data_IF_046744805807
#
_entry.id   IF_046744805807
#
_cell.length_a   1.000
_cell.length_b   1.000
_cell.length_c   1.000
_cell.angle_alpha   90.00
_cell.angle_beta   90.00
_cell.angle_gamma   90.00
#
_symmetry.space_group_name_H-M   'P 1'
#
loop_
_entity.id
_entity.type
_entity.pdbx_description
1 polymer ?
#
# COMPACT_ATOMS: atom_id res chain seq x y z
N UNK A 1 -16.53 19.87 59.66
CA UNK A 1 -16.59 18.59 58.40
C UNK A 1 -18.23 18.44 57.77
N UNK A 2 -18.26 19.35 56.64
CA UNK A 2 -19.41 18.83 55.16
C UNK A 2 -18.68 19.82 54.22
N UNK A 3 -17.63 19.71 53.43
CA UNK A 3 -16.77 20.54 52.60
C UNK A 3 -16.53 19.35 51.67
N UNK A 4 -16.61 18.33 51.46
CA UNK A 4 -15.72 17.69 50.70
C UNK A 4 -16.81 16.67 49.79
N UNK A 5 -18.16 16.91 50.00
CA UNK A 5 -18.78 16.09 48.85
C UNK A 5 -19.35 16.42 47.38
N UNK A 6 -18.97 18.21 47.58
CA UNK A 6 -19.02 18.02 46.11
C UNK A 6 -18.01 18.16 44.98
N UNK A 7 -16.50 17.49 45.27
CA UNK A 7 -15.79 17.43 44.12
C UNK A 7 -16.17 15.99 43.88
N UNK A 8 -16.60 15.29 44.22
CA UNK A 8 -16.60 14.05 43.62
C UNK A 8 -17.70 13.35 42.21
N UNK A 9 -18.73 15.22 42.07
CA UNK A 9 -19.88 14.37 41.37
C UNK A 9 -18.99 15.07 39.81
N UNK A 10 -17.88 15.93 39.71
CA UNK A 10 -17.31 16.66 38.59
C UNK A 10 -16.64 15.49 37.92
N UNK A 11 -16.35 14.50 38.50
CA UNK A 11 -15.25 13.40 38.07
C UNK A 11 -16.05 12.37 36.84
N UNK A 12 -17.73 12.00 37.45
CA UNK A 12 -18.43 11.17 36.60
C UNK A 12 -18.64 11.56 34.87
N UNK A 13 -19.12 12.90 34.73
CA UNK A 13 -19.58 13.28 33.57
C UNK A 13 -18.51 13.08 32.39
N UNK A 14 -17.25 13.21 33.15
CA UNK A 14 -16.25 13.76 31.88
C UNK A 14 -15.65 11.95 30.92
N UNK A 15 -16.05 10.99 32.03
CA UNK A 15 -15.89 9.95 31.62
C UNK A 15 -17.11 9.53 31.00
N UNK A 16 -18.71 9.58 30.58
CA UNK A 16 -19.34 8.78 29.92
C UNK A 16 -19.16 9.36 28.15
N UNK A 17 -18.33 10.45 28.04
CA UNK A 17 -18.54 10.37 26.58
C UNK A 17 -17.72 9.71 25.66
N UNK A 18 -16.47 8.75 26.22
CA UNK A 18 -15.44 7.83 25.97
C UNK A 18 -15.96 6.65 25.10
N UNK A 19 -17.30 5.94 25.51
CA UNK A 19 -17.39 5.14 24.69
C UNK A 19 -18.65 5.22 23.55
N UNK A 20 -18.21 6.38 22.92
CA UNK A 20 -19.04 5.84 21.63
C UNK A 20 -18.14 6.31 20.65
N UNK A 21 -16.77 5.72 20.54
CA UNK A 21 -15.64 5.74 19.52
C UNK A 21 -15.39 4.55 18.57
N UNK A 22 -16.09 3.26 19.37
CA UNK A 22 -15.82 1.90 18.85
C UNK A 22 -16.63 1.41 17.40
N UNK A 23 -17.60 2.31 16.76
CA UNK A 23 -17.77 1.92 15.41
C UNK A 23 -17.95 3.20 14.60
N UNK A 24 -16.32 3.56 14.72
CA UNK A 24 -15.85 4.20 13.52
C UNK A 24 -15.69 2.95 12.13
N UNK A 25 -16.71 2.35 11.98
CA UNK A 25 -16.30 1.05 10.43
C UNK A 25 -14.78 1.98 9.95
N UNK A 26 -13.70 1.19 9.77
CA UNK A 26 -12.40 1.71 8.83
C UNK A 26 -13.05 2.51 7.85
N UNK A 27 -12.33 3.44 7.37
CA UNK A 27 -12.72 4.65 6.33
C UNK A 27 -12.95 3.77 5.11
N UNK A 28 -13.84 3.48 4.55
CA UNK A 28 -14.62 2.51 3.89
C UNK A 28 -13.43 2.75 3.06
N UNK A 29 -12.63 1.81 2.44
CA UNK A 29 -11.71 1.93 1.60
C UNK A 29 -12.88 2.07 0.41
N UNK A 30 -12.79 3.71 -0.50
CA UNK A 30 -13.73 3.60 -1.49
C UNK A 30 -12.97 2.53 -2.71
N UNK A 31 -13.71 1.30 -2.62
CA UNK A 31 -12.81 0.47 -3.67
C UNK A 31 -12.94 0.86 -5.06
N UNK A 32 -11.64 1.25 -5.53
CA UNK A 32 -11.26 1.94 -7.09
C UNK A 32 -12.32 1.05 -7.87
N UNK A 33 -13.10 2.20 -8.61
CA UNK A 33 -14.05 1.52 -9.62
C UNK A 33 -13.59 0.97 -10.60
N UNK A 34 -12.44 0.41 -10.30
CA UNK A 34 -11.20 -0.28 -11.24
C UNK A 34 -10.15 -1.13 -10.51
N UNK A 35 -9.94 -2.43 -10.11
CA UNK A 35 -8.97 -2.96 -9.83
C UNK A 35 -7.88 -2.47 -10.49
N UNK A 36 -6.79 -2.71 -9.17
CA UNK A 36 -5.78 -2.15 -9.49
C UNK A 36 -4.76 -3.00 -10.20
N UNK A 37 -3.69 -2.95 -10.96
CA UNK A 37 -2.96 -4.13 -11.94
C UNK A 37 -2.19 -4.33 -10.49
N UNK A 38 -1.23 -4.06 -9.97
CA UNK A 38 -0.52 -4.74 -8.98
C UNK A 38 -0.44 -3.69 -7.54
N UNK A 39 -0.30 -5.10 -6.48
CA UNK A 39 -0.28 -4.65 -5.20
C UNK A 39 0.99 -4.86 -4.56
N UNK A 40 1.77 -3.97 -4.42
CA UNK A 40 2.94 -3.93 -3.18
C UNK A 40 3.08 -3.43 -2.13
N UNK A 41 3.45 -4.86 -1.46
CA UNK A 41 3.83 -5.45 0.30
C UNK A 41 4.83 -4.75 0.21
N UNK A 42 4.65 -3.86 1.46
CA UNK A 42 5.86 -3.12 1.87
C UNK A 42 6.25 -3.71 3.43
N UNK A 43 7.45 -3.62 3.62
CA UNK A 43 8.16 -4.09 4.99
C UNK A 43 7.19 -2.57 6.59
N UNK A 44 6.65 -1.59 6.10
CA UNK A 44 5.88 -0.70 6.62
C UNK A 44 4.65 -1.48 6.92
N UNK A 45 4.39 -2.60 6.04
CA UNK A 45 2.51 -3.13 6.69
C UNK A 45 1.58 -2.22 6.33
N UNK A 46 1.59 -1.44 5.16
CA UNK A 46 0.63 -0.32 4.52
C UNK A 46 1.18 -0.32 2.88
N UNK A 47 -0.24 -1.49 2.38
CA UNK A 47 0.30 -1.67 1.05
C UNK A 47 0.19 -0.24 0.19
N UNK A 48 0.72 -0.91 -1.12
CA UNK A 48 0.64 0.47 -1.71
C UNK A 48 -0.43 -0.27 -3.38
N UNK A 49 -1.04 0.20 -3.86
CA UNK A 49 -2.38 -0.17 -5.09
C UNK A 49 -1.51 0.79 -6.64
N UNK A 50 -1.23 0.17 -7.42
CA UNK A 50 -0.57 0.69 -8.40
C UNK A 50 -1.19 0.33 -9.64
N UNK A 51 -0.94 1.16 -10.82
CA UNK A 51 -1.65 0.88 -12.19
C UNK A 51 -0.23 0.53 -13.24
N UNK A 52 -0.55 0.19 -14.47
CA UNK A 52 0.82 0.44 -15.36
C UNK A 52 0.70 2.01 -15.92
N UNK A 53 1.99 1.70 -16.46
CA UNK A 53 2.39 3.19 -16.85
C UNK A 53 3.46 3.87 -16.44
N UNK A 54 3.46 3.72 -14.84
CA UNK A 54 4.28 4.94 -14.04
C UNK A 54 5.87 3.71 -13.85
N UNK A 55 6.68 4.70 -13.66
CA UNK A 55 8.25 4.12 -13.54
C UNK A 55 7.87 3.92 -11.83
N UNK A 56 7.96 3.20 -11.14
CA UNK A 56 7.83 2.99 -9.38
C UNK A 56 9.51 2.61 -8.75
N UNK A 57 9.84 3.41 -7.74
CA UNK A 57 10.79 3.00 -7.53
C UNK A 57 10.80 1.81 -5.85
N UNK A 58 11.52 1.10 -6.03
CA UNK A 58 11.44 0.13 -5.61
C UNK A 58 12.23 0.25 -4.00
N UNK A 59 13.58 0.83 -4.31
CA UNK A 59 13.88 1.11 -3.13
C UNK A 59 12.91 2.12 -1.82
N UNK A 60 12.73 3.35 -2.71
CA UNK A 60 11.89 3.90 -1.68
C UNK A 60 10.22 3.65 -1.07
N UNK A 61 9.75 2.91 -1.90
CA UNK A 61 8.67 1.82 -2.04
C UNK A 61 9.36 0.77 -0.36
N UNK A 62 10.24 0.34 -0.63
CA UNK A 62 10.66 -0.51 0.28
C UNK A 62 10.26 -1.87 0.32
N UNK A 63 9.92 -1.93 -0.90
CA UNK A 63 8.86 -3.22 -1.05
C UNK A 63 9.54 -5.12 -0.96
N UNK A 64 8.65 -5.55 -0.49
CA UNK A 64 9.11 -6.81 -0.28
C UNK A 64 8.22 -7.95 -1.16
N UNK A 65 7.42 -7.26 -1.02
CA UNK A 65 6.68 -8.61 -2.71
C UNK A 65 5.61 -7.68 -3.50
N UNK A 66 5.45 -8.39 -4.43
CA UNK A 66 4.60 -7.85 -5.36
C UNK A 66 3.29 -8.80 -5.97
N UNK A 67 2.07 -8.48 -5.68
CA UNK A 67 0.91 -9.42 -6.50
C UNK A 67 0.90 -8.64 -7.73
N UNK A 68 0.63 -9.30 -9.00
CA UNK A 68 0.63 -8.85 -9.86
C UNK A 68 -1.09 -9.67 -9.89
N UNK A 69 -1.75 -8.39 -10.13
CA UNK A 69 -3.25 -8.84 -10.03
C UNK A 69 -4.10 -8.90 -11.85
N UNK A 70 -3.14 -8.12 -12.68
CA UNK A 70 -3.37 -8.33 -14.07
C UNK A 70 -2.44 -8.82 -14.82
N UNK A 71 -2.34 -9.81 -15.75
CA UNK A 71 -0.94 -10.12 -16.51
C UNK A 71 -0.23 -9.00 -17.01
N UNK A 72 1.08 -8.93 -16.57
CA UNK A 72 1.70 -7.80 -17.46
C UNK A 72 3.16 -8.68 -17.43
N UNK A 73 4.10 -7.56 -18.37
CA UNK A 73 5.66 -7.78 -18.69
C UNK A 73 6.44 -6.43 -17.77
N UNK A 74 6.99 -6.82 -17.25
CA UNK A 74 8.16 -6.14 -16.35
C UNK A 74 9.60 -6.05 -16.50
N UNK A 75 9.76 -4.69 -16.53
CA UNK A 75 11.20 -4.65 -17.24
C UNK A 75 12.06 -3.43 -15.70
N UNK A 76 12.86 -3.69 -15.37
CA UNK A 76 13.82 -3.11 -14.56
C UNK A 76 14.71 -2.07 -15.07
N UNK A 77 14.79 -0.81 -14.81
CA UNK A 77 15.49 0.29 -15.04
C UNK A 77 16.13 0.57 -13.99
N UNK A 78 17.37 1.72 -14.78
CA UNK A 78 18.24 2.17 -13.52
C UNK A 78 17.78 3.76 -12.95
N UNK A 79 17.00 4.35 -14.16
CA UNK A 79 16.81 5.57 -13.63
C UNK A 79 15.20 5.47 -13.67
N UNK A 80 15.11 6.89 -12.63
CA UNK A 80 13.37 7.29 -12.41
C UNK A 80 12.86 7.55 -13.63
N UNK A 81 13.37 7.69 -14.84
CA UNK A 81 12.45 8.28 -15.87
C UNK A 81 11.95 6.31 -16.54
N UNK A 82 12.55 5.29 -16.05
CA UNK A 82 12.83 4.15 -16.96
C UNK A 82 13.04 4.28 -18.23
N UNK A 83 14.14 4.92 -18.93
CA UNK A 83 14.44 5.20 -20.12
C UNK A 83 15.75 3.89 -20.86
N UNK A 84 16.46 3.53 -19.26
CA UNK A 84 17.46 3.04 -19.04
C UNK A 84 17.61 1.87 -19.27
N UNK A 85 17.19 0.52 -19.64
CA UNK A 85 16.89 -0.63 -19.13
C UNK A 85 18.28 -1.50 -18.48
N UNK A 86 18.13 -2.36 -17.38
CA UNK A 86 18.91 -3.25 -16.85
C UNK A 86 19.39 -4.05 -17.99
N UNK A 87 20.72 -4.84 -17.59
CA UNK A 87 20.44 -6.08 -18.44
C UNK A 87 20.11 -7.13 -18.96
N UNK A 88 19.47 -7.50 -17.04
CA UNK A 88 18.29 -8.44 -17.19
C UNK A 88 17.43 -8.31 -18.03
N UNK A 89 16.54 -9.20 -18.67
CA UNK A 89 15.85 -9.45 -19.90
C UNK A 89 14.24 -9.09 -18.84
N UNK A 90 13.13 -8.56 -19.15
CA UNK A 90 11.70 -8.77 -19.55
C UNK A 90 11.40 -9.21 -18.57
N UNK A 91 10.18 -9.50 -17.57
CA UNK A 91 9.94 -10.86 -16.68
C UNK A 91 8.36 -10.73 -17.05
N UNK A 92 7.71 -11.97 -17.49
CA UNK A 92 6.38 -12.06 -17.63
C UNK A 92 6.16 -12.77 -16.43
N UNK A 93 4.59 -12.08 -15.39
CA UNK A 93 3.90 -12.25 -14.67
C UNK A 93 2.78 -12.64 -15.06
N UNK A 94 1.84 -13.91 -14.49
CA UNK A 94 0.45 -14.19 -14.44
C UNK A 94 -0.45 -13.28 -14.05
N UNK A 95 -1.58 -13.52 -14.12
CA UNK A 95 -2.63 -13.10 -13.32
C UNK A 95 -2.38 -13.78 -12.00
N UNK A 96 -2.73 -12.78 -10.88
CA UNK A 96 -2.25 -13.26 -9.42
C UNK A 96 -1.04 -13.83 -9.08
N UNK A 97 -0.01 -13.62 -9.72
CA UNK A 97 1.31 -14.45 -9.47
C UNK A 97 2.14 -13.49 -8.38
N UNK A 98 2.73 -13.93 -7.45
CA UNK A 98 3.06 -13.16 -5.94
C UNK A 98 4.92 -13.28 -6.59
N UNK A 99 5.90 -12.14 -6.76
CA UNK A 99 7.09 -12.14 -6.66
C UNK A 99 7.80 -11.19 -5.77
N UNK A 100 9.02 -11.75 -5.22
CA UNK A 100 9.99 -10.61 -4.84
C UNK A 100 10.63 -9.88 -5.85
N UNK A 101 10.70 -8.37 -5.83
CA UNK A 101 11.70 -7.68 -6.92
C UNK A 101 13.14 -8.27 -6.93
N UNK A 102 13.38 -8.67 -8.19
CA UNK A 102 14.77 -9.15 -8.17
C UNK A 102 15.98 -8.24 -7.56
N UNK A 103 15.49 -7.06 -7.96
CA UNK A 103 16.22 -5.56 -8.04
C UNK A 103 15.48 -4.56 -7.25
N UNK A 104 15.94 -4.66 -5.53
CA UNK A 104 15.23 -3.85 -5.21
C UNK A 104 15.27 -2.62 -4.89
N UNK A 105 16.59 -2.41 -5.26
CA UNK A 105 17.17 -0.79 -5.47
C UNK A 105 16.80 -0.45 -6.76
N UNK A 106 16.04 -0.95 -7.86
CA UNK A 106 15.74 -0.02 -9.41
C UNK A 106 14.61 -0.02 -8.95
N UNK A 107 14.51 0.99 -10.57
CA UNK A 107 13.00 1.70 -11.25
C UNK A 107 12.39 0.25 -11.81
N UNK A 108 11.00 0.00 -11.23
CA UNK A 108 10.25 -0.85 -12.40
C UNK A 108 9.57 -0.48 -13.30
N UNK A 109 9.08 -0.82 -14.20
CA UNK A 109 7.99 -0.39 -14.89
C UNK A 109 7.29 -1.95 -15.71
N UNK A 110 5.97 -1.48 -15.25
CA UNK A 110 5.33 -3.03 -16.00
C UNK A 110 4.12 -2.27 -17.11
N UNK A 111 4.11 -3.18 -17.94
CA UNK A 111 2.94 -3.17 -18.77
C UNK A 111 1.55 -3.97 -19.15
N UNK A 112 0.71 -4.03 -19.36
CA UNK A 112 -0.07 -5.32 -19.04
C UNK A 112 -0.19 -6.20 -20.64
N UNK A 113 0.26 -7.57 -20.41
CA UNK A 113 -0.06 -8.48 -20.89
C UNK A 113 -0.97 -8.54 -22.89
N UNK A 114 -0.95 -7.61 -23.45
CA UNK A 114 -1.95 -7.39 -24.53
C UNK A 114 -2.12 -8.89 -25.22
N UNK A 115 -3.29 -9.46 -24.93
CA UNK A 115 -4.53 -10.11 -25.46
C UNK A 115 -4.46 -10.10 -26.97
#
# INVERSE_FOLDING_TARGET
MKALSFYLLVTVMTFMETISAQNVPPPRMTMPKRLPDMVFYKKSGVDELRYFGDCLSLEQMVVVEILYVSPSTCQYYTDITCKTPTSDPSETHAESDKAAPKKPKGYLKCVPLKK
#
